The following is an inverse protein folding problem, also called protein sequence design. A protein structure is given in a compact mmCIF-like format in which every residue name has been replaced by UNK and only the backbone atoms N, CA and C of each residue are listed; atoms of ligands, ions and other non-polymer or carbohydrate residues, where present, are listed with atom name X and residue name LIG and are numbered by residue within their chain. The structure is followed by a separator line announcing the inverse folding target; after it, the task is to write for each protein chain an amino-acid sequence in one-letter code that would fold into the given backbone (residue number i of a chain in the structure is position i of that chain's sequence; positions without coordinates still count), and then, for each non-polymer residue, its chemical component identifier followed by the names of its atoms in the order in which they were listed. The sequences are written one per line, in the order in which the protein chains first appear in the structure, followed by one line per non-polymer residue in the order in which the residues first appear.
data_IF_145701794560
#
_entry.id   IF_145701794560
#
_cell.length_a   1.000
_cell.length_b   1.000
_cell.length_c   1.000
_cell.angle_alpha   90.00
_cell.angle_beta   90.00
_cell.angle_gamma   90.00
#
_symmetry.space_group_name_H-M   'P 1'
#
loop_
_entity.id
_entity.type
_entity.pdbx_description
1 polymer ?
#
# COMPACT_ATOMS: atom_id res chain seq x y z
N UNK A 1 -34.02 -27.95 -0.17
CA UNK A 1 -32.61 -28.44 -1.15
C UNK A 1 -31.67 -28.21 0.30
N UNK A 2 -31.44 -29.52 0.94
CA UNK A 2 -30.11 -29.13 2.17
C UNK A 2 -29.01 -28.83 1.39
N UNK A 3 -28.11 -27.87 1.77
CA UNK A 3 -26.87 -27.04 1.87
C UNK A 3 -25.78 -28.86 1.79
N UNK A 4 -25.44 -28.86 0.36
CA UNK A 4 -24.74 -30.28 0.59
C UNK A 4 -22.90 -29.80 1.13
N UNK A 5 -22.94 -29.05 1.36
CA UNK A 5 -21.40 -28.64 1.51
C UNK A 5 -20.76 -28.66 2.51
N UNK A 6 -19.28 -29.02 2.76
CA UNK A 6 -19.16 -29.86 4.27
C UNK A 6 -19.46 -28.58 5.67
N UNK A 7 -19.68 -29.00 6.54
CA UNK A 7 -20.22 -28.59 7.74
C UNK A 7 -19.21 -27.17 8.17
N UNK A 8 -17.93 -27.29 8.29
CA UNK A 8 -16.74 -26.83 8.36
C UNK A 8 -16.68 -25.24 7.47
N UNK A 9 -17.33 -25.30 6.27
CA UNK A 9 -17.46 -24.61 5.23
C UNK A 9 -18.58 -23.68 5.41
N UNK A 10 -19.49 -24.65 6.02
CA UNK A 10 -21.08 -23.75 6.08
C UNK A 10 -20.56 -22.98 7.73
N UNK A 11 -19.78 -23.37 8.76
CA UNK A 11 -19.43 -22.65 9.83
C UNK A 11 -19.12 -21.30 9.68
N UNK A 12 -17.87 -21.71 8.39
CA UNK A 12 -16.84 -20.15 7.80
C UNK A 12 -17.97 -19.44 6.78
N UNK A 13 -18.36 -19.85 6.42
CA UNK A 13 -19.14 -19.03 5.69
C UNK A 13 -20.57 -18.37 6.41
N UNK A 14 -21.05 -18.59 7.75
CA UNK A 14 -21.79 -18.07 8.54
C UNK A 14 -21.05 -17.00 9.36
N UNK A 15 -20.18 -17.33 9.94
CA UNK A 15 -19.57 -16.37 10.37
C UNK A 15 -19.11 -15.35 9.52
N UNK A 16 -18.30 -15.69 8.30
CA UNK A 16 -17.93 -14.28 7.58
C UNK A 16 -18.79 -13.87 7.06
N UNK A 17 -20.73 -14.11 6.66
CA UNK A 17 -21.55 -13.07 6.60
C UNK A 17 -21.84 -12.67 8.15
N UNK A 18 -21.84 -13.11 8.95
CA UNK A 18 -22.13 -12.22 10.04
C UNK A 18 -20.93 -10.54 10.57
N UNK A 19 -19.83 -11.13 9.89
CA UNK A 19 -18.61 -10.22 9.72
C UNK A 19 -19.11 -8.89 8.98
N UNK A 20 -19.64 -9.52 7.87
CA UNK A 20 -19.47 -8.73 6.59
C UNK A 20 -21.22 -7.68 6.78
N UNK A 21 -22.29 -8.39 7.71
CA UNK A 21 -23.32 -7.67 7.99
C UNK A 21 -23.17 -6.58 8.97
N UNK A 22 -22.34 -6.89 10.18
CA UNK A 22 -21.64 -6.07 10.95
C UNK A 22 -22.39 -6.80 12.40
N UNK A 23 -22.85 -8.18 12.35
CA UNK A 23 -23.44 -8.98 13.67
C UNK A 23 -22.65 -9.08 14.19
N UNK A 24 -21.32 -9.18 13.77
CA UNK A 24 -19.75 -9.59 14.62
C UNK A 24 -18.86 -8.39 14.46
N UNK A 25 -18.41 -7.20 15.51
CA UNK A 25 -17.61 -5.97 14.90
C UNK A 25 -16.17 -6.26 15.10
N UNK A 26 -15.60 -5.75 14.23
CA UNK A 26 -14.19 -5.53 14.37
C UNK A 26 -13.55 -5.50 16.01
N UNK A 27 -12.77 -6.12 15.99
CA UNK A 27 -12.07 -6.30 17.67
C UNK A 27 -12.89 -6.94 18.41
N UNK A 28 -14.41 -7.79 17.53
CA UNK A 28 -14.90 -8.40 19.15
C UNK A 28 -14.38 -9.96 18.24
N UNK A 29 -14.43 -10.61 19.47
CA UNK A 29 -14.72 -11.89 19.92
C UNK A 29 -14.97 -13.11 19.41
N UNK A 30 -14.86 -13.72 18.24
CA UNK A 30 -15.84 -14.83 17.36
C UNK A 30 -16.39 -15.84 18.45
N UNK A 31 -17.30 -16.41 18.32
CA UNK A 31 -18.05 -17.07 19.00
C UNK A 31 -16.64 -18.80 19.64
N UNK A 32 -16.58 -18.54 21.09
CA UNK A 32 -16.01 -19.69 21.38
C UNK A 32 -16.66 -21.32 20.59
N UNK A 33 -14.63 -21.90 20.60
CA UNK A 33 -14.95 -23.34 20.28
C UNK A 33 -16.27 -24.20 21.03
N UNK A 34 -16.32 -24.39 22.52
CA UNK A 34 -17.43 -24.71 22.61
C UNK A 34 -18.73 -24.04 22.09
N UNK A 35 -18.74 -22.98 21.65
CA UNK A 35 -20.19 -22.52 21.22
C UNK A 35 -20.76 -22.60 19.88
N UNK A 36 -19.64 -22.48 19.06
CA UNK A 36 -19.88 -23.19 17.76
C UNK A 36 -19.90 -25.01 17.81
N UNK A 37 -19.55 -25.54 18.40
CA UNK A 37 -19.70 -27.03 18.87
C UNK A 37 -20.98 -26.96 18.84
N UNK A 38 -21.33 -26.60 20.24
CA UNK A 38 -23.22 -26.45 20.19
C UNK A 38 -24.12 -26.19 19.39
N UNK A 39 -23.71 -24.98 18.79
CA UNK A 39 -24.49 -24.28 17.31
C UNK A 39 -24.72 -25.28 16.32
N UNK A 40 -24.00 -25.61 16.11
CA UNK A 40 -23.62 -26.46 14.57
C UNK A 40 -23.31 -27.82 15.06
N UNK A 41 -23.59 -28.59 16.16
CA UNK A 41 -23.65 -29.95 16.26
C UNK A 41 -22.38 -30.37 15.40
N UNK A 42 -21.27 -30.02 15.93
CA UNK A 42 -20.08 -30.06 15.04
C UNK A 42 -18.76 -31.08 15.92
N UNK A 43 -18.21 -31.59 15.39
CA UNK A 43 -16.79 -31.96 16.17
C UNK A 43 -15.42 -30.64 16.40
N UNK A 44 -14.81 -31.00 17.61
CA UNK A 44 -13.90 -30.12 17.43
C UNK A 44 -12.84 -29.54 15.98
N UNK A 45 -12.94 -30.59 15.29
CA UNK A 45 -12.04 -30.87 14.11
C UNK A 45 -12.49 -29.92 13.58
N UNK A 46 -13.47 -30.22 12.95
CA UNK A 46 -14.32 -29.70 12.08
C UNK A 46 -14.86 -28.09 12.40
N UNK A 47 -15.19 -27.70 13.64
CA UNK A 47 -14.84 -26.45 14.53
C UNK A 47 -13.18 -25.94 13.99
N UNK A 48 -12.38 -26.10 14.31
CA UNK A 48 -10.90 -26.01 13.74
C UNK A 48 -10.98 -25.82 12.62
N UNK A 49 -11.17 -26.52 11.69
CA UNK A 49 -10.78 -26.23 10.18
C UNK A 49 -11.78 -25.00 9.69
N UNK A 50 -12.84 -24.87 10.22
CA UNK A 50 -13.59 -23.73 9.87
C UNK A 50 -13.14 -22.33 10.48
N UNK A 51 -12.58 -22.49 11.73
CA UNK A 51 -12.06 -21.00 12.15
C UNK A 51 -10.08 -20.77 11.53
N UNK A 52 -9.94 -22.11 10.76
CA UNK A 52 -8.35 -21.86 9.97
C UNK A 52 -8.85 -20.95 8.74
N UNK A 53 -9.57 -21.74 8.33
CA UNK A 53 -10.82 -21.19 7.00
C UNK A 53 -11.20 -19.85 7.05
N UNK A 54 -11.34 -19.40 8.36
CA UNK A 54 -12.16 -17.78 8.21
C UNK A 54 -10.80 -17.14 8.42
N UNK A 55 -9.47 -17.71 9.27
CA UNK A 55 -8.00 -17.10 9.57
C UNK A 55 -7.54 -16.64 8.48
N UNK A 56 -7.32 -17.61 7.47
CA UNK A 56 -6.74 -17.87 6.50
C UNK A 56 -7.77 -16.92 5.31
N UNK A 57 -8.71 -16.37 5.18
CA UNK A 57 -9.10 -16.03 4.31
C UNK A 57 -9.40 -14.21 5.22
N UNK A 58 -8.32 -14.15 5.99
CA UNK A 58 -8.21 -12.94 6.83
C UNK A 58 -9.34 -12.22 7.56
N UNK A 59 -10.88 -12.97 7.98
CA UNK A 59 -11.98 -12.47 8.49
C UNK A 59 -11.60 -12.05 10.25
N UNK A 60 -10.67 -13.15 10.66
CA UNK A 60 -10.04 -13.48 12.16
C UNK A 60 -8.41 -13.37 12.27
N UNK A 61 -8.60 -13.09 13.48
CA UNK A 61 -7.23 -13.39 13.83
C UNK A 61 -7.03 -13.79 15.17
N UNK A 62 -6.04 -15.25 15.57
CA UNK A 62 -5.58 -15.61 17.02
C UNK A 62 -4.91 -15.15 17.36
N UNK A 63 -5.35 -14.16 18.99
CA UNK A 63 -4.40 -13.78 19.68
C UNK A 63 -3.98 -14.91 21.10
N UNK A 64 -3.29 -15.19 21.60
CA UNK A 64 -2.34 -16.07 22.32
C UNK A 64 -3.04 -15.45 23.87
N UNK A 65 -3.91 -17.09 23.89
CA UNK A 65 -4.54 -16.76 25.70
C UNK A 65 -5.83 -16.74 25.74
N UNK A 66 -5.99 -15.85 24.26
CA UNK A 66 -7.45 -14.57 24.24
C UNK A 66 -8.57 -15.01 23.79
N UNK A 67 -8.27 -15.66 22.34
CA UNK A 67 -8.87 -16.16 21.73
C UNK A 67 -8.69 -15.84 20.25
N UNK A 68 -9.57 -15.71 19.39
CA UNK A 68 -9.92 -15.47 18.01
C UNK A 68 -10.86 -14.53 17.65
N UNK A 69 -10.23 -13.24 17.06
CA UNK A 69 -11.34 -11.70 17.13
C UNK A 69 -11.36 -11.76 16.09
N UNK A 70 -12.92 -10.96 15.20
CA UNK A 70 -12.69 -10.56 14.43
C UNK A 70 -11.47 -9.10 13.56
N UNK A 71 -11.31 -9.65 12.10
CA UNK A 71 -10.04 -8.30 12.19
C UNK A 71 -10.63 -7.40 11.29
N UNK A 72 -10.30 -6.47 11.35
CA UNK A 72 -10.76 -5.05 10.04
C UNK A 72 -10.10 -5.68 9.00
N UNK A 73 -11.45 -5.84 8.21
CA UNK A 73 -11.23 -5.95 7.08
C UNK A 73 -12.10 -4.79 6.03
N UNK A 74 -11.30 -3.93 6.59
CA UNK A 74 -11.96 -2.43 5.27
C UNK A 74 -11.82 -2.76 3.86
N UNK A 75 -12.71 -2.71 3.17
CA UNK A 75 -12.22 -2.72 2.01
C UNK A 75 -11.15 -2.60 1.25
N UNK A 76 -10.79 -3.25 0.31
CA UNK A 76 -10.05 -2.79 -0.41
C UNK A 76 -9.50 -1.83 -0.81
N UNK A 77 -8.91 -0.98 -0.75
CA UNK A 77 -8.37 0.34 -1.86
C UNK A 77 -7.78 0.28 -2.69
N UNK A 78 -8.18 0.92 -3.93
CA UNK A 78 -7.95 0.64 -5.15
C UNK A 78 -6.51 1.69 -5.54
N UNK A 79 -5.19 1.26 -5.52
CA UNK A 79 -4.25 2.09 -6.32
C UNK A 79 -4.38 2.45 -7.79
N UNK A 80 -4.53 3.78 -7.93
CA UNK A 80 -4.57 3.44 -10.13
C UNK A 80 -3.00 3.56 -10.29
N UNK A 81 -2.98 3.14 -11.39
CA UNK A 81 -1.30 2.64 -11.89
C UNK A 81 -1.31 3.31 -13.18
N UNK A 82 -2.76 4.07 -13.89
CA UNK A 82 -2.69 4.62 -15.00
C UNK A 82 -1.95 5.74 -15.47
N UNK A 83 -0.84 5.35 -16.90
CA UNK A 83 -0.44 7.02 -17.18
C UNK A 83 -1.17 7.96 -17.99
N UNK A 84 -2.21 8.30 -17.27
CA UNK A 84 -2.89 9.45 -17.67
C UNK A 84 -2.09 10.80 -16.78
N UNK A 85 -2.34 11.94 -17.64
CA UNK A 85 -1.63 13.45 -17.45
C UNK A 85 -2.04 13.81 -15.70
N UNK A 86 -1.24 13.34 -14.68
CA UNK A 86 -1.39 14.00 -12.99
C UNK A 86 -0.31 14.18 -12.70
N UNK A 87 -0.30 15.59 -12.48
CA UNK A 87 1.13 16.54 -12.26
C UNK A 87 1.51 15.29 -10.41
N UNK A 88 1.36 14.63 -10.28
CA UNK A 88 1.57 13.82 -9.38
C UNK A 88 0.91 12.45 -9.48
N UNK A 89 1.71 11.51 -9.38
CA UNK A 89 1.44 10.12 -9.46
C UNK A 89 0.73 9.56 -8.12
N UNK A 90 1.27 10.46 -7.03
CA UNK A 90 0.30 9.56 -5.83
C UNK A 90 -1.01 10.56 -5.54
N UNK A 91 -1.69 11.78 -6.43
CA UNK A 91 -2.65 12.34 -6.18
C UNK A 91 -3.87 11.55 -6.75
N UNK A 92 -3.53 10.73 -7.82
CA UNK A 92 -4.28 10.03 -9.00
C UNK A 92 -4.04 8.40 -7.97
N UNK A 93 -3.53 7.54 -7.75
CA UNK A 93 -3.20 6.46 -7.09
C UNK A 93 -4.17 6.46 -6.14
N UNK A 94 -4.32 8.05 -4.76
CA UNK A 94 -5.79 7.78 -3.40
C UNK A 94 -6.80 8.41 -4.09
N UNK A 95 -7.00 8.74 -5.22
CA UNK A 95 -8.23 9.43 -5.77
C UNK A 95 -9.72 8.27 -5.29
N UNK A 96 -9.53 7.19 -5.62
CA UNK A 96 -9.80 6.29 -5.14
C UNK A 96 -10.46 5.81 -3.91
N UNK A 97 -9.22 5.82 -2.95
CA UNK A 97 -9.67 6.07 -1.54
C UNK A 97 -10.98 6.71 -0.86
N UNK A 98 -10.97 8.46 -1.27
CA UNK A 98 -12.03 9.11 -0.57
C UNK A 98 -13.34 8.57 -0.91
N UNK A 99 -13.38 8.28 -1.94
CA UNK A 99 -15.06 8.00 -2.59
C UNK A 99 -15.81 6.97 -1.96
N UNK A 100 -14.85 6.03 -0.96
CA UNK A 100 -16.38 4.68 -0.65
C UNK A 100 -16.02 4.93 1.10
N UNK A 101 -14.70 5.53 1.95
CA UNK A 101 -15.07 5.82 3.03
C UNK A 101 -15.76 6.29 3.94
N UNK A 102 -17.13 6.77 3.92
CA UNK A 102 -17.83 7.54 5.22
C UNK A 102 -17.55 6.45 6.76
N UNK A 103 -16.45 5.76 7.21
CA UNK A 103 -16.54 4.98 8.30
C UNK A 103 -15.00 5.12 8.99
N UNK A 104 -15.26 5.44 10.04
CA UNK A 104 -14.15 5.90 11.36
C UNK A 104 -12.99 4.87 11.46
N UNK A 105 -11.69 5.29 11.32
CA UNK A 105 -10.62 4.35 11.79
C UNK A 105 -10.33 5.16 13.20
N UNK A 106 -10.66 4.87 14.16
CA UNK A 106 -10.39 5.37 15.66
C UNK A 106 -9.55 4.57 16.17
N UNK A 107 -8.43 5.20 16.15
CA UNK A 107 -7.28 5.32 17.46
C UNK A 107 -6.77 4.04 17.35
N UNK A 108 -5.49 4.30 17.11
CA UNK A 108 -4.05 3.88 17.49
C UNK A 108 -2.67 4.25 16.89
N UNK A 109 -1.55 5.51 17.26
CA UNK A 109 -0.61 4.79 17.14
C UNK A 109 0.02 6.70 16.92
N UNK A 110 1.25 6.22 18.38
CA UNK A 110 1.91 8.08 19.10
C UNK A 110 2.81 8.61 17.70
N UNK A 111 2.69 9.75 17.75
CA UNK A 111 2.90 10.59 16.93
C UNK A 111 4.43 11.18 17.19
N UNK A 112 4.91 11.57 15.99
CA UNK A 112 6.29 12.61 15.85
C UNK A 112 5.92 13.64 14.84
N UNK A 113 5.28 14.71 14.67
CA UNK A 113 5.06 15.75 13.67
C UNK A 113 6.15 16.41 13.07
N UNK A 114 6.12 16.45 12.10
CA UNK A 114 6.14 17.37 11.00
C UNK A 114 5.25 17.96 9.74
N UNK A 115 4.89 19.00 9.90
CA UNK A 115 3.52 19.53 9.43
C UNK A 115 4.05 20.11 8.17
N UNK A 116 3.55 19.97 6.59
CA UNK A 116 3.52 20.94 5.47
C UNK A 116 2.04 20.24 4.77
N UNK A 117 1.44 21.56 5.07
CA UNK A 117 0.52 22.05 3.72
C UNK A 117 -0.94 21.89 3.44
N UNK A 118 -1.77 21.70 4.01
CA UNK A 118 -2.96 21.93 3.19
C UNK A 118 -3.12 22.20 2.28
N UNK A 119 -3.29 21.94 0.66
CA UNK A 119 -4.54 22.76 -0.02
C UNK A 119 -5.47 21.77 -1.88
N UNK A 120 -6.66 21.76 -0.90
CA UNK A 120 -7.58 21.63 -2.02
C UNK A 120 -8.42 22.48 -2.67
N UNK A 121 -9.00 22.59 -3.57
CA UNK A 121 -9.69 23.55 -4.63
C UNK A 121 -11.26 23.64 -3.11
N UNK A 122 -12.08 24.51 -3.15
CA UNK A 122 -13.26 24.83 -2.25
C UNK A 122 -14.51 24.68 -3.03
N UNK A 123 -15.47 23.51 -2.99
CA UNK A 123 -16.42 23.22 -3.31
C UNK A 123 -16.92 22.61 -2.90
N UNK A 124 -18.66 22.63 -2.91
CA UNK A 124 -18.95 22.24 -1.49
C UNK A 124 -19.51 20.33 -1.33
N UNK A 125 -19.25 20.03 -2.05
CA UNK A 125 -19.12 18.95 -1.73
C UNK A 125 -18.86 17.71 -0.82
N UNK A 126 -19.93 17.42 -0.02
CA UNK A 126 -19.57 17.37 1.46
C UNK A 126 -18.68 15.49 1.49
N UNK A 127 -18.26 14.95 0.64
CA UNK A 127 -17.01 14.13 1.13
C UNK A 127 -15.73 14.90 1.37
N UNK A 128 -15.44 13.89 2.87
CA UNK A 128 -13.97 14.65 3.26
C UNK A 128 -12.56 14.28 2.81
N UNK A 129 -12.16 15.11 2.44
CA UNK A 129 -11.26 14.74 1.25
C UNK A 129 -10.07 13.98 2.21
N UNK A 130 -9.88 13.09 1.71
CA UNK A 130 -8.86 12.53 2.57
C UNK A 130 -7.21 12.91 2.46
N UNK A 131 -7.03 13.28 3.51
CA UNK A 131 -5.63 14.01 3.73
C UNK A 131 -4.22 13.39 3.62
N UNK A 132 -3.45 13.38 2.69
CA UNK A 132 -2.42 12.84 2.07
C UNK A 132 -1.08 13.67 2.32
N UNK A 133 -0.61 13.05 3.28
CA UNK A 133 0.71 13.53 3.63
C UNK A 133 2.26 12.73 3.37
N UNK A 134 2.89 13.19 3.42
CA UNK A 134 4.35 12.36 2.55
C UNK A 134 5.63 12.81 4.08
N UNK A 135 6.76 11.69 4.39
CA UNK A 135 7.75 11.93 5.28
C UNK A 135 8.58 11.31 3.93
N UNK A 136 9.62 12.35 3.33
CA UNK A 136 11.41 11.58 3.03
C UNK A 136 12.05 11.76 3.47
N UNK A 137 13.07 11.15 3.36
CA UNK A 137 14.34 11.38 3.71
C UNK A 137 15.89 11.09 2.40
N UNK A 138 16.40 11.54 1.84
CA UNK A 138 17.29 11.58 1.00
C UNK A 138 18.94 11.60 1.45
N UNK A 139 19.55 10.18 0.66
CA UNK A 139 20.99 9.94 1.16
C UNK A 139 21.91 9.51 -0.05
N UNK A 140 22.92 9.84 0.01
CA UNK A 140 23.32 9.36 -1.35
C UNK A 140 24.55 8.19 -0.88
N UNK A 141 24.38 7.32 -1.87
CA UNK A 141 24.54 5.74 -1.74
C UNK A 141 25.39 5.31 -2.67
N UNK A 142 26.40 4.83 -2.68
CA UNK A 142 26.94 3.36 -4.05
C UNK A 142 25.74 2.63 -4.82
N UNK A 143 25.60 2.56 -5.87
CA UNK A 143 24.13 2.00 -6.65
C UNK A 143 24.95 0.48 -6.49
N UNK A 144 23.93 -0.52 -5.36
CA UNK A 144 23.49 -1.86 -5.38
C UNK A 144 23.87 -2.41 -6.59
N UNK A 145 24.26 -3.98 -6.86
CA UNK A 145 24.29 -4.49 -8.25
C UNK A 145 22.80 -4.35 -9.31
N UNK A 146 21.41 -4.73 -8.17
CA UNK A 146 20.05 -4.64 -8.78
C UNK A 146 19.46 -3.24 -8.95
N UNK A 147 19.77 -2.16 -8.59
CA UNK A 147 19.98 -0.82 -8.60
C UNK A 147 20.40 -0.33 -9.69
N UNK A 148 21.93 -0.61 -10.02
CA UNK A 148 22.61 -0.21 -10.90
C UNK A 148 21.76 -1.30 -12.48
N UNK A 149 21.67 -2.55 -12.55
CA UNK A 149 21.01 -2.73 -13.47
C UNK A 149 20.04 -2.28 -14.04
N UNK A 150 19.10 -1.51 -13.16
CA UNK A 150 17.85 -1.22 -13.77
C UNK A 150 18.04 0.01 -14.13
N UNK A 151 19.06 0.87 -13.38
CA UNK A 151 19.51 2.28 -14.22
C UNK A 151 20.47 2.04 -15.00
N UNK A 152 20.90 1.06 -15.57
CA UNK A 152 21.76 1.01 -17.11
C UNK A 152 23.29 1.67 -16.45
N UNK A 153 23.61 1.86 -14.92
CA UNK A 153 24.72 2.31 -14.94
C UNK A 153 25.52 1.08 -14.19
N UNK A 154 27.09 1.82 -13.71
CA UNK A 154 27.98 0.47 -13.12
C UNK A 154 27.41 0.38 -11.58
N UNK A 155 27.79 -0.63 -10.98
CA UNK A 155 27.66 -1.20 -9.55
C UNK A 155 28.82 -0.35 -9.13
N UNK A 156 27.83 0.41 -7.73
CA UNK A 156 29.11 1.53 -6.65
C UNK A 156 28.77 2.31 -7.40
N UNK A 157 27.97 2.46 -8.83
CA UNK A 157 28.34 4.28 -9.14
C UNK A 157 27.42 4.94 -8.35
N UNK A 158 27.40 6.71 -7.62
CA UNK A 158 26.97 7.67 -6.83
C UNK A 158 24.96 7.35 -7.20
N UNK A 159 24.55 7.35 -6.36
CA UNK A 159 22.84 7.76 -6.57
C UNK A 159 22.65 8.38 -5.21
N UNK A 160 21.49 8.83 -5.69
CA UNK A 160 20.34 9.61 -4.63
C UNK A 160 19.72 8.78 -4.34
N UNK A 161 19.57 8.23 -2.75
CA UNK A 161 18.63 7.29 -1.99
C UNK A 161 17.60 8.27 -1.36
N UNK A 162 15.65 8.22 -1.91
CA UNK A 162 15.34 8.73 -1.10
C UNK A 162 13.96 7.77 -1.07
N UNK A 163 14.23 7.46 0.48
CA UNK A 163 12.73 6.50 0.94
C UNK A 163 11.87 7.67 1.45
N UNK A 164 10.68 7.30 1.17
CA UNK A 164 9.12 7.83 1.33
C UNK A 164 8.17 6.97 2.17
N UNK A 165 7.70 7.54 3.07
CA UNK A 165 6.79 7.25 3.67
C UNK A 165 5.33 7.69 3.52
N UNK A 166 3.98 7.02 3.10
CA UNK A 166 2.84 7.83 2.91
C UNK A 166 1.56 7.12 3.34
N UNK A 167 1.13 8.25 4.15
CA UNK A 167 0.34 8.41 4.76
C UNK A 167 -1.16 8.78 3.98
N UNK A 168 -1.94 8.18 4.20
CA UNK A 168 -3.66 8.66 4.28
C UNK A 168 -4.45 9.00 5.43
N UNK A 169 -4.77 10.16 5.68
CA UNK A 169 -5.31 10.39 7.20
C UNK A 169 -5.06 9.87 8.10
N UNK A 170 -3.33 9.90 8.36
CA UNK A 170 -2.11 9.74 8.95
C UNK A 170 -1.77 8.02 8.94
N UNK A 171 -2.41 7.63 8.42
CA UNK A 171 -2.45 5.88 8.36
C UNK A 171 -1.58 5.67 6.87
N UNK A 172 -0.32 4.39 7.42
CA UNK A 172 0.54 4.40 6.23
C UNK A 172 0.08 3.31 5.56
N UNK A 173 -0.18 3.75 4.08
CA UNK A 173 -0.22 3.25 3.23
C UNK A 173 0.51 2.58 1.85
N UNK A 174 1.92 3.16 2.00
CA UNK A 174 2.76 3.29 1.04
C UNK A 174 4.24 3.23 1.60
N UNK A 175 5.02 2.49 1.20
CA UNK A 175 6.43 2.83 1.26
C UNK A 175 7.24 2.72 -0.11
N UNK A 176 7.84 3.85 -0.62
CA UNK A 176 8.83 3.41 -1.49
C UNK A 176 10.24 4.14 -0.89
N UNK A 177 11.36 3.71 -2.52
CA UNK A 177 12.56 3.81 -2.10
C UNK A 177 13.11 4.22 -3.33
N UNK A 178 13.51 5.23 -3.96
CA UNK A 178 13.74 5.99 -4.73
C UNK A 178 15.37 5.96 -4.99
N UNK A 179 15.81 5.51 -6.28
CA UNK A 179 17.55 6.08 -6.67
C UNK A 179 16.99 6.22 -8.22
N UNK A 180 18.31 7.82 -7.67
CA UNK A 180 18.47 8.35 -8.96
C UNK A 180 20.35 8.37 -9.42
N UNK A 181 20.35 8.09 -10.21
CA UNK A 181 22.10 8.53 -10.66
C UNK A 181 22.44 10.15 -10.28
N UNK A 182 23.06 10.29 -9.25
CA UNK A 182 23.44 11.54 -9.33
C UNK A 182 24.23 12.62 -10.17
N UNK A 183 24.60 12.00 -11.12
CA UNK A 183 25.41 12.70 -12.86
C UNK A 183 23.53 13.15 -13.31
N UNK A 184 22.46 12.72 -12.65
CA UNK A 184 20.88 13.74 -13.62
C UNK A 184 21.16 14.62 -12.80
N UNK A 185 20.79 15.21 -11.30
CA UNK A 185 20.20 15.47 -10.82
C UNK A 185 21.12 16.38 -9.95
N UNK A 186 22.37 16.23 -9.04
CA UNK A 186 23.61 17.20 -8.84
C UNK A 186 23.99 18.36 -9.10
N UNK A 187 24.01 19.11 -8.21
CA UNK A 187 24.21 20.35 -8.66
C UNK A 187 23.14 21.29 -9.25
N UNK A 188 21.85 20.74 -9.19
CA UNK A 188 20.52 21.68 -9.77
C UNK A 188 19.35 21.52 -9.07
N UNK A 189 18.56 22.66 -8.92
CA UNK A 189 17.50 22.92 -8.28
C UNK A 189 16.55 21.81 -7.71
N UNK A 190 17.03 20.64 -8.80
CA UNK A 190 15.99 19.64 -8.38
C UNK A 190 16.76 18.30 -7.46
N UNK A 191 17.69 18.71 -7.22
CA UNK A 191 18.43 17.67 -6.57
C UNK A 191 17.98 16.72 -5.56
N UNK A 192 17.29 17.19 -4.64
CA UNK A 192 16.96 16.78 -3.59
C UNK A 192 15.06 16.60 -3.74
N UNK A 193 14.15 15.60 -3.79
CA UNK A 193 13.27 15.28 -3.92
C UNK A 193 12.33 16.19 -3.32
N UNK A 194 12.54 15.99 -1.50
CA UNK A 194 11.79 16.19 -0.85
C UNK A 194 11.90 17.86 -0.52
N UNK A 195 12.54 18.38 -1.06
CA UNK A 195 13.13 19.89 -0.55
C UNK A 195 12.73 20.72 -2.15
N UNK A 196 12.67 22.02 -1.85
CA UNK A 196 13.14 23.08 -3.11
C UNK A 196 12.04 23.12 -3.50
N UNK A 197 11.76 24.12 -4.76
CA UNK A 197 10.57 24.67 -5.45
C UNK A 197 9.63 23.63 -6.15
N UNK A 198 10.73 22.11 -6.44
CA UNK A 198 10.25 21.30 -7.73
C UNK A 198 9.80 20.15 -6.45
N UNK A 199 9.94 19.77 -5.08
CA UNK A 199 9.66 18.41 -4.05
C UNK A 199 8.62 17.83 -4.85
N UNK A 200 7.10 18.55 -4.94
CA UNK A 200 5.99 18.13 -5.02
C UNK A 200 5.37 17.76 -6.28
N UNK A 201 6.26 17.49 -6.96
CA UNK A 201 5.94 17.64 -8.71
C UNK A 201 6.45 15.92 -9.13
N UNK A 202 6.58 15.35 -8.05
CA UNK A 202 7.05 13.97 -8.30
C UNK A 202 8.15 13.54 -9.50
N UNK A 203 8.42 12.87 -9.99
CA UNK A 203 9.61 12.05 -10.56
C UNK A 203 9.73 13.23 -12.46
N UNK A 204 8.38 13.25 -13.05
CA UNK A 204 8.14 13.83 -14.16
C UNK A 204 8.32 15.04 -14.25
N UNK A 205 7.27 15.99 -13.11
CA UNK A 205 7.27 17.53 -13.08
C UNK A 205 9.23 17.90 -12.93
N UNK A 206 9.45 17.05 -11.61
CA UNK A 206 10.67 17.53 -11.20
C UNK A 206 11.83 17.51 -12.31
N UNK A 207 11.71 16.23 -12.98
CA UNK A 207 12.87 16.04 -13.94
C UNK A 207 13.07 17.44 -15.23
N UNK A 208 11.09 17.31 -15.61
CA UNK A 208 10.91 18.43 -16.88
C UNK A 208 11.43 19.68 -16.46
N UNK A 209 11.96 20.19 -15.06
CA UNK A 209 12.12 21.36 -14.59
C UNK A 209 14.17 21.63 -14.91
N UNK A 210 14.29 20.59 -15.14
CA UNK A 210 16.15 20.38 -15.91
C UNK A 210 16.67 20.11 -17.23
N UNK A 211 14.96 19.85 -17.89
CA UNK A 211 14.90 19.57 -19.37
C UNK A 211 15.28 17.84 -19.94
N UNK A 212 14.64 17.22 -18.72
CA UNK A 212 14.32 15.80 -19.14
C UNK A 212 13.07 15.58 -19.12
N UNK A 213 12.71 14.91 -20.36
CA UNK A 213 11.24 14.88 -20.08
C UNK A 213 11.20 13.04 -20.22
N UNK A 214 10.50 12.72 -19.27
CA UNK A 214 9.80 11.00 -19.06
C UNK A 214 8.66 10.68 -20.02
N UNK A 215 9.01 9.91 -20.73
CA UNK A 215 7.92 9.49 -21.47
C UNK A 215 7.47 8.15 -21.38
N UNK A 216 8.30 7.16 -20.43
CA UNK A 216 7.80 6.10 -20.44
C UNK A 216 8.02 5.80 -18.98
N UNK A 217 7.07 4.49 -17.91
CA UNK A 217 7.31 3.77 -16.92
C UNK A 217 7.38 2.19 -17.19
N UNK A 218 8.45 1.64 -16.50
CA UNK A 218 8.30 -0.07 -16.52
C UNK A 218 7.81 0.16 -15.17
N UNK A 219 6.90 -1.07 -15.14
CA UNK A 219 7.00 -2.12 -13.27
C UNK A 219 7.10 -3.11 -13.78
N UNK A 220 7.52 -4.12 -12.68
CA UNK A 220 7.35 -5.14 -12.23
C UNK A 220 6.48 -5.58 -10.84
N UNK A 221 5.69 -6.10 -11.14
CA UNK A 221 4.82 -6.12 -9.91
C UNK A 221 5.09 -7.35 -9.52
N UNK A 222 5.27 -7.74 -8.33
CA UNK A 222 5.26 -9.24 -7.55
C UNK A 222 4.73 -9.17 -6.22
N UNK A 223 4.97 -10.18 -5.05
CA UNK A 223 4.17 -10.50 -3.76
C UNK A 223 5.41 -10.69 -3.44
N UNK A 224 5.30 -10.42 -2.00
CA UNK A 224 6.48 -11.33 -1.14
C UNK A 224 5.86 -11.00 0.81
N UNK A 225 6.79 -11.79 1.75
CA UNK A 225 6.50 -11.60 2.86
C UNK A 225 7.18 -9.84 3.59
N UNK A 226 6.33 -8.86 3.92
CA UNK A 226 6.94 -8.02 4.33
C UNK A 226 7.76 -8.40 5.34
N UNK A 227 9.40 -7.53 4.97
CA UNK A 227 10.42 -7.75 6.21
C UNK A 227 9.76 -6.86 7.76
N UNK A 228 11.03 -6.98 8.52
CA UNK A 228 10.55 -6.25 10.14
C UNK A 228 9.95 -4.99 9.94
N UNK A 229 11.18 -4.02 9.51
CA UNK A 229 10.74 -2.95 9.19
C UNK A 229 9.37 -2.28 8.39
N UNK A 230 9.12 -3.30 7.25
CA UNK A 230 8.02 -2.85 6.30
C UNK A 230 6.73 -3.10 7.28
N UNK A 231 7.22 -4.42 7.70
CA UNK A 231 5.18 -4.54 8.48
C UNK A 231 5.14 -3.28 9.77
N UNK A 232 6.69 -2.92 10.50
CA UNK A 232 6.38 -1.95 11.79
C UNK A 232 5.94 -0.86 10.61
N UNK A 233 6.41 -0.30 10.01
CA UNK A 233 6.19 1.21 9.16
C UNK A 233 4.92 0.65 8.46
N UNK A 234 4.60 -0.14 7.84
CA UNK A 234 3.23 -0.06 7.45
C UNK A 234 1.75 -0.86 8.46
N UNK A 235 2.42 -0.74 9.76
CA UNK A 235 1.24 -1.20 10.69
C UNK A 235 0.65 -2.70 10.19
N UNK A 236 1.54 -3.30 9.72
CA UNK A 236 0.81 -5.07 9.83
C UNK A 236 1.64 -6.09 10.59
N UNK A 237 0.98 -6.87 10.78
CA UNK A 237 2.08 -8.50 11.17
C UNK A 237 3.20 -8.50 10.47
N UNK A 238 4.42 -9.01 11.14
CA UNK A 238 6.20 -9.49 10.17
C UNK A 238 5.71 -11.22 9.33
N UNK A 239 5.92 -10.74 8.16
CA UNK A 239 5.87 -12.16 7.37
C UNK A 239 4.08 -11.72 6.43
N UNK A 240 3.67 -10.55 7.04
CA UNK A 240 2.51 -10.56 6.02
C UNK A 240 2.61 -10.05 4.60
N UNK A 241 1.62 -10.67 3.85
CA UNK A 241 2.05 -10.37 2.08
C UNK A 241 1.49 -8.83 1.55
N UNK A 242 3.08 -8.46 1.14
CA UNK A 242 2.83 -7.43 0.72
C UNK A 242 3.03 -7.22 -1.02
N UNK A 243 2.57 -6.98 -1.76
CA UNK A 243 2.40 -6.10 -3.54
C UNK A 243 4.02 -4.95 -3.23
N UNK A 244 5.00 -5.39 -3.86
CA UNK A 244 6.24 -4.68 -4.71
C UNK A 244 6.10 -4.39 -5.67
N UNK A 245 6.50 -2.96 -5.96
CA UNK A 245 6.45 -2.73 -7.35
C UNK A 245 7.23 -2.55 -7.68
N UNK A 246 8.46 -2.72 -8.48
CA UNK A 246 9.94 -2.20 -9.23
C UNK A 246 9.38 -1.37 -10.23
N UNK A 247 9.73 -0.45 -10.34
CA UNK A 247 9.21 0.67 -11.23
C UNK A 247 10.64 1.64 -12.01
N UNK A 248 10.67 1.74 -13.30
CA UNK A 248 11.38 2.19 -13.42
C UNK A 248 11.04 3.15 -14.73
N UNK A 249 11.71 4.52 -14.50
CA UNK A 249 11.35 5.78 -15.55
C UNK A 249 12.53 6.29 -16.47
N UNK A 250 12.13 6.55 -18.07
CA UNK A 250 12.92 6.12 -18.82
C UNK A 250 12.66 7.78 -19.60
N UNK A 251 13.80 8.90 -20.29
CA UNK A 251 13.47 9.79 -20.93
C UNK A 251 13.52 9.50 -22.31
N UNK A 252 13.42 10.25 -23.23
CA UNK A 252 13.26 10.18 -24.71
C UNK A 252 14.13 9.33 -25.35
N UNK A 253 15.58 9.35 -24.88
CA UNK A 253 16.41 8.29 -25.21
C UNK A 253 16.53 7.41 -24.51
N UNK A 254 15.25 6.71 -23.88
CA UNK A 254 15.75 4.96 -23.65
C UNK A 254 16.42 5.09 -22.70
N UNK A 255 16.84 6.25 -21.84
CA UNK A 255 18.12 6.36 -20.62
C UNK A 255 17.11 5.79 -19.30
N UNK A 256 17.00 4.93 -18.63
CA UNK A 256 16.57 4.96 -16.76
C UNK A 256 17.24 6.47 -16.32
N UNK A 257 16.49 7.23 -15.77
CA UNK A 257 16.33 8.34 -15.07
C UNK A 257 16.02 8.47 -13.93
N UNK A 258 15.26 7.34 -13.21
CA UNK A 258 14.68 6.73 -11.77
C UNK A 258 14.55 5.23 -11.92
N UNK A 259 14.85 4.85 -10.58
CA UNK A 259 13.66 3.47 -10.21
C UNK A 259 13.52 3.27 -9.10
N UNK A 260 12.52 2.68 -8.63
CA UNK A 260 12.00 2.83 -7.51
C UNK A 260 11.65 1.69 -6.82
N UNK A 261 11.38 0.95 -5.70
CA UNK A 261 10.86 0.31 -5.10
C UNK A 261 9.71 0.24 -4.70
N UNK A 262 8.30 0.08 -4.71
CA UNK A 262 6.73 0.55 -4.24
C UNK A 262 6.63 -0.45 -3.37
N UNK A 263 6.38 -0.32 -1.89
CA UNK A 263 5.99 -1.57 -1.13
C UNK A 263 4.35 -1.14 -0.56
N UNK A 264 3.16 -1.93 -0.81
CA UNK A 264 1.79 -1.90 -0.26
C UNK A 264 1.44 -3.10 0.32
N UNK A 265 0.41 -3.21 1.02
CA UNK A 265 -0.02 -4.25 2.11
C UNK A 265 -0.70 -4.79 0.77
N UNK A 266 -1.04 -5.96 0.28
CA UNK A 266 -1.63 -6.76 -0.58
C UNK A 266 -3.06 -7.12 0.19
N UNK A 267 -3.20 -7.03 1.18
CA UNK A 267 -4.53 -6.80 2.24
C UNK A 267 -5.22 -6.16 2.47
N UNK A 268 -4.71 -4.80 1.73
CA UNK A 268 -5.26 -3.53 2.08
C UNK A 268 -5.52 -2.89 0.94
N UNK A 269 -4.90 -3.20 -0.60
CA UNK A 269 -4.46 -2.31 -1.23
C UNK A 269 -4.78 -3.47 -3.02
N UNK A 270 -5.60 -3.04 -3.77
CA UNK A 270 -5.08 -3.41 -5.16
C UNK A 270 -4.71 -2.24 -6.23
N UNK A 271 -4.10 -2.96 -7.16
CA UNK A 271 -3.48 -2.32 -8.43
C UNK A 271 -3.94 -1.93 -9.21
N UNK A 272 -4.89 -0.89 -9.53
CA UNK A 272 -5.46 -1.08 -11.51
C UNK A 272 -4.67 -0.45 -12.04
N UNK A 273 -4.74 -1.10 -13.32
CA UNK A 273 -3.83 -0.47 -14.34
C UNK A 273 -4.75 -0.41 -15.36
N UNK A 274 -4.89 1.19 -16.06
CA UNK A 274 -5.93 1.36 -17.33
C UNK A 274 -4.44 1.69 -18.43
N UNK A 275 -4.84 0.11 -19.46
CA UNK A 275 -3.71 -0.17 -20.49
C UNK A 275 -4.31 0.54 -21.79
N UNK A 276 -4.05 1.63 -22.65
CA UNK A 276 -4.87 2.15 -23.92
C UNK A 276 -3.94 1.20 -25.07
N UNK A 277 -5.11 0.79 -25.80
CA UNK A 277 -4.26 0.19 -26.81
C UNK A 277 -4.68 1.13 -28.07
N UNK A 278 -3.42 1.07 -28.45
CA UNK A 278 -3.50 2.31 -30.05
C UNK A 278 -3.80 1.27 -31.04
N UNK A 279 -4.75 2.04 -31.85
CA UNK A 279 -5.25 1.62 -33.24
C UNK A 279 -4.19 1.77 -34.52
#
# INVERSE_FOLDING_TARGET
MGDNRPVYLRIADDLRRRIDEGALTVGERIPSRSELKRTYEASDQTVDRAVRVLKAAGYAQGQFGRGVFVTDRAPLGTLLRSTGAVDSPFAAEIRGYGARQGQEFGRAYGTRHVRHGEHGPPDGSGARETALTWEASSSELPASAPVARRLGIGPGEPVLCTQYEYLANRHPVQLATSWEPLTITEGTDVALPERGPYARRGVRGRLAAIGIRVVRAQELVGSRPATTPEAEALGCAAGQCVTVVERTHFDGDDRAVETSDIVVRADRWRLEYTIPFTS
#
